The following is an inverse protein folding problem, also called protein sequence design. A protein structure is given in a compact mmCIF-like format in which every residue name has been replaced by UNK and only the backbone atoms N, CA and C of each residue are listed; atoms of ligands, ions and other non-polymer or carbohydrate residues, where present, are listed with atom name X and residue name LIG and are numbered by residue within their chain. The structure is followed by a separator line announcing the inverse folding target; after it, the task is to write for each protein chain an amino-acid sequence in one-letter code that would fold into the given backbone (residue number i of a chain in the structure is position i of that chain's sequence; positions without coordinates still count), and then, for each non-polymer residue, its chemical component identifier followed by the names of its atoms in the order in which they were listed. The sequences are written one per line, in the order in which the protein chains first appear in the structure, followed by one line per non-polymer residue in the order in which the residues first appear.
data_IF_799751183743
#
_entry.id   IF_799751183743
#
_cell.length_a   1.000
_cell.length_b   1.000
_cell.length_c   1.000
_cell.angle_alpha   90.00
_cell.angle_beta   90.00
_cell.angle_gamma   90.00
#
_symmetry.space_group_name_H-M   'P 1'
#
loop_
_entity.id
_entity.type
_entity.pdbx_description
1 polymer ?
#
# COMPACT_ATOMS: atom_id res chain seq x y z
N UNK A 1 48.28 5.66 12.33
CA UNK A 1 46.95 6.25 11.69
C UNK A 1 46.06 7.08 13.26
N UNK A 2 46.13 8.12 12.76
CA UNK A 2 45.63 8.69 13.85
C UNK A 2 43.97 9.07 13.68
N UNK A 3 43.46 8.61 14.78
CA UNK A 3 41.40 8.58 15.14
C UNK A 3 41.54 10.63 14.73
N UNK A 4 40.10 10.58 14.06
CA UNK A 4 39.53 11.90 14.37
C UNK A 4 38.73 11.46 15.41
N UNK A 5 38.93 12.14 16.39
CA UNK A 5 38.34 12.24 17.63
C UNK A 5 37.30 13.39 17.56
N UNK A 6 37.31 13.97 16.54
CA UNK A 6 35.64 14.62 16.68
C UNK A 6 34.75 13.95 16.29
N UNK A 7 34.71 12.78 15.39
CA UNK A 7 34.22 11.69 15.06
C UNK A 7 33.68 11.00 16.10
N UNK A 8 34.63 10.64 17.16
CA UNK A 8 34.11 9.69 18.38
C UNK A 8 33.32 10.45 19.41
N UNK A 9 32.64 9.36 20.08
CA UNK A 9 32.14 10.31 21.48
C UNK A 9 32.07 8.98 22.31
N UNK A 10 31.76 9.48 24.02
CA UNK A 10 31.57 8.17 24.66
C UNK A 10 30.27 8.84 25.48
N UNK A 11 29.27 7.70 24.93
CA UNK A 11 27.92 8.06 25.13
C UNK A 11 27.69 6.58 26.30
N UNK A 12 26.94 7.66 27.57
CA UNK A 12 26.40 6.95 29.15
C UNK A 12 25.77 6.10 28.73
N UNK A 13 25.58 5.32 29.07
CA UNK A 13 24.01 4.23 28.93
C UNK A 13 23.59 4.40 30.39
N UNK A 14 22.31 4.71 30.82
CA UNK A 14 21.63 4.73 31.92
C UNK A 14 21.05 3.49 32.61
N UNK A 15 21.35 2.99 33.70
CA UNK A 15 20.77 1.78 34.41
C UNK A 15 19.68 1.42 34.04
N UNK A 16 19.23 0.78 34.15
CA UNK A 16 17.52 0.42 34.44
C UNK A 16 17.06 0.84 35.25
N UNK A 17 17.32 0.77 36.25
CA UNK A 17 17.17 1.13 37.52
C UNK A 17 16.74 3.17 37.91
N UNK A 18 17.75 3.73 37.24
CA UNK A 18 17.64 5.25 36.54
C UNK A 18 16.62 5.33 35.94
N UNK A 19 16.50 4.60 34.89
CA UNK A 19 15.18 4.84 33.72
C UNK A 19 14.05 4.80 34.45
N UNK A 20 13.62 4.43 35.03
CA UNK A 20 12.07 3.85 36.08
C UNK A 20 11.49 4.80 37.29
N UNK A 21 12.95 5.89 37.38
CA UNK A 21 12.46 6.74 38.22
C UNK A 21 12.19 7.52 38.15
N UNK A 22 12.17 8.05 36.82
CA UNK A 22 11.59 9.21 36.02
C UNK A 22 10.38 9.28 35.25
N UNK A 23 9.76 8.25 34.91
CA UNK A 23 8.34 7.33 34.92
C UNK A 23 7.60 7.16 35.85
N UNK A 24 7.77 7.30 37.23
CA UNK A 24 6.92 7.00 38.04
C UNK A 24 6.65 8.43 39.74
N UNK A 25 7.47 9.09 39.55
CA UNK A 25 7.37 10.37 39.91
C UNK A 25 6.86 12.07 39.23
N UNK A 26 5.77 12.30 39.80
CA UNK A 26 5.47 13.74 40.16
C UNK A 26 6.11 13.55 41.55
N UNK A 27 6.82 14.58 42.32
CA UNK A 27 7.15 14.23 43.43
C UNK A 27 8.25 13.82 44.21
N UNK A 28 9.71 13.78 44.30
CA UNK A 28 10.27 14.52 45.21
C UNK A 28 11.82 15.39 45.54
N UNK A 29 11.59 16.41 45.31
CA UNK A 29 13.09 17.61 44.84
C UNK A 29 13.72 17.39 45.65
N UNK A 30 14.08 16.75 47.12
CA UNK A 30 14.39 16.04 47.51
C UNK A 30 15.84 14.98 47.57
N UNK A 31 15.15 14.10 46.57
CA UNK A 31 15.41 13.09 46.30
C UNK A 31 15.90 13.00 44.99
N UNK A 32 15.66 14.08 44.25
CA UNK A 32 16.40 14.71 43.12
C UNK A 32 17.78 15.58 43.48
N UNK A 33 17.89 16.11 44.78
CA UNK A 33 19.36 16.50 45.23
C UNK A 33 20.22 15.32 45.38
N UNK A 34 19.64 13.89 46.46
CA UNK A 34 20.34 13.14 46.83
C UNK A 34 20.90 11.75 45.48
N UNK A 35 20.30 12.18 44.18
CA UNK A 35 20.61 11.62 43.46
C UNK A 35 21.58 12.51 42.27
N UNK A 36 21.51 13.71 42.40
CA UNK A 36 22.47 14.47 41.96
C UNK A 36 23.61 14.20 42.92
N UNK A 37 23.86 13.93 44.19
CA UNK A 37 24.75 14.15 44.90
C UNK A 37 25.47 12.69 44.14
N UNK A 38 25.65 11.78 44.29
CA UNK A 38 26.30 10.04 44.02
C UNK A 38 26.55 10.46 42.66
N UNK A 39 26.30 11.22 41.46
CA UNK A 39 26.60 11.54 40.06
C UNK A 39 28.17 12.21 40.13
N UNK A 40 28.98 11.68 41.07
CA UNK A 40 30.46 12.71 41.02
C UNK A 40 31.01 11.62 40.00
N UNK A 41 30.73 11.11 38.91
CA UNK A 41 31.26 10.62 38.19
C UNK A 41 33.31 11.05 38.21
N UNK A 42 34.01 10.32 38.41
CA UNK A 42 36.06 10.62 38.33
C UNK A 42 36.20 11.55 36.72
N UNK A 43 36.03 12.40 36.92
CA UNK A 43 36.07 13.65 35.82
C UNK A 43 37.79 13.32 35.34
N UNK A 44 38.18 12.53 35.03
CA UNK A 44 39.31 12.09 33.82
C UNK A 44 38.77 11.96 32.50
N UNK A 45 39.18 13.02 31.86
CA UNK A 45 38.85 12.82 30.61
C UNK A 45 39.48 11.88 29.97
N UNK A 46 38.57 11.02 29.20
CA UNK A 46 38.55 9.91 28.65
C UNK A 46 39.67 10.48 27.53
N UNK A 47 40.74 10.21 27.24
CA UNK A 47 42.11 10.55 26.11
C UNK A 47 42.41 9.34 25.06
N UNK A 48 42.10 9.64 23.75
CA UNK A 48 42.80 8.41 22.90
C UNK A 48 43.80 9.06 21.85
N UNK A 49 44.84 8.80 21.95
CA UNK A 49 46.14 9.33 21.20
C UNK A 49 46.07 10.88 21.43
N UNK A 50 46.39 10.91 22.45
CA UNK A 50 46.33 12.49 22.87
C UNK A 50 45.37 13.17 23.01
N UNK A 51 43.90 12.69 22.06
CA UNK A 51 42.65 13.68 22.02
C UNK A 51 41.42 13.09 23.14
N UNK A 52 40.90 13.99 23.61
CA UNK A 52 39.62 14.26 24.38
C UNK A 52 38.89 13.63 23.61
N UNK A 53 38.10 12.80 24.18
CA UNK A 53 36.66 12.41 23.66
C UNK A 53 35.81 12.97 23.79
N UNK A 54 34.72 13.36 23.45
CA UNK A 54 33.46 13.97 24.15
C UNK A 54 32.77 12.93 24.92
N UNK A 55 31.92 13.65 25.59
CA UNK A 55 30.71 12.93 25.85
C UNK A 55 29.35 13.22 25.24
N UNK A 56 28.50 12.42 24.87
CA UNK A 56 27.81 12.69 23.64
C UNK A 56 26.24 11.98 24.13
N UNK A 57 24.86 12.45 24.20
CA UNK A 57 23.92 12.07 24.98
C UNK A 57 23.32 11.15 23.69
N UNK A 58 23.63 11.24 22.39
CA UNK A 58 23.36 10.28 21.19
C UNK A 58 24.13 9.88 20.33
N UNK A 59 24.14 8.73 19.63
CA UNK A 59 25.04 7.87 19.04
C UNK A 59 24.60 7.32 17.82
N UNK A 60 25.08 7.57 16.55
CA UNK A 60 24.22 7.12 15.14
C UNK A 60 25.55 5.91 14.90
N UNK A 61 25.73 4.60 15.31
CA UNK A 61 25.85 3.46 15.22
C UNK A 61 25.46 2.44 13.96
N UNK A 62 26.55 2.48 12.73
CA UNK A 62 25.64 1.86 11.36
C UNK A 62 24.47 2.28 10.87
N UNK A 63 23.89 3.63 11.36
CA UNK A 63 23.07 4.49 10.94
C UNK A 63 21.89 4.03 11.68
N UNK A 64 21.65 3.21 12.66
CA UNK A 64 20.67 3.18 14.18
C UNK A 64 21.05 4.11 14.92
N UNK A 65 20.12 4.79 15.42
CA UNK A 65 20.50 5.81 16.41
C UNK A 65 20.14 5.28 17.82
N UNK A 66 21.28 5.49 18.52
CA UNK A 66 21.05 5.33 19.94
C UNK A 66 21.06 6.61 20.77
N UNK A 67 19.95 6.41 22.24
CA UNK A 67 19.93 7.63 23.28
C UNK A 67 20.47 7.45 24.58
N UNK A 68 20.70 7.68 25.54
CA UNK A 68 21.48 7.14 26.61
C UNK A 68 20.31 6.08 27.47
N UNK A 69 19.45 6.29 27.06
CA UNK A 69 17.98 5.36 27.58
C UNK A 69 17.52 4.18 26.55
N UNK A 70 18.67 3.99 25.83
CA UNK A 70 18.25 2.86 24.73
C UNK A 70 16.77 2.88 24.16
N UNK A 71 16.09 3.96 24.21
CA UNK A 71 14.23 3.84 24.07
C UNK A 71 14.13 3.75 21.95
N UNK A 72 14.12 2.07 22.13
CA UNK A 72 13.57 1.96 20.78
C UNK A 72 12.96 3.19 20.07
N UNK A 73 11.87 3.91 20.64
CA UNK A 73 11.37 5.27 20.00
C UNK A 73 12.41 6.52 19.22
N UNK A 74 13.72 6.68 19.82
CA UNK A 74 14.72 6.88 18.96
C UNK A 74 15.20 7.09 18.00
N UNK A 75 15.42 4.86 17.52
CA UNK A 75 15.29 4.51 16.61
C UNK A 75 14.37 4.75 15.17
N UNK A 76 13.46 4.70 15.95
CA UNK A 76 12.32 5.29 14.59
C UNK A 76 11.56 6.60 14.74
N UNK A 77 12.05 7.77 14.96
CA UNK A 77 12.13 9.02 14.94
C UNK A 77 13.29 9.20 13.84
N UNK A 78 14.58 8.32 13.68
CA UNK A 78 15.09 8.41 12.89
C UNK A 78 14.93 7.96 11.36
N UNK A 79 14.30 7.09 11.77
CA UNK A 79 14.28 6.90 10.59
C UNK A 79 12.98 7.37 9.73
N UNK A 80 12.02 7.79 10.56
CA UNK A 80 11.00 8.52 9.99
C UNK A 80 11.55 9.75 9.15
N UNK A 81 12.57 10.73 9.95
CA UNK A 81 13.36 11.60 8.92
C UNK A 81 13.81 11.28 7.76
N UNK A 82 14.67 10.46 7.61
CA UNK A 82 15.01 9.82 6.86
C UNK A 82 14.47 9.19 5.24
N UNK A 83 13.06 8.73 6.01
CA UNK A 83 11.69 8.09 5.51
C UNK A 83 11.44 9.37 4.46
N UNK A 84 10.99 10.31 5.00
CA UNK A 84 10.50 11.57 5.08
C UNK A 84 11.28 12.39 3.87
N UNK A 85 12.23 11.95 3.89
CA UNK A 85 13.47 12.73 3.28
C UNK A 85 13.16 11.74 1.45
N UNK A 86 13.68 10.97 1.78
CA UNK A 86 13.22 9.67 0.74
C UNK A 86 12.40 9.68 0.06
N UNK A 87 10.93 10.54 0.54
CA UNK A 87 9.50 9.96 0.03
C UNK A 87 9.71 11.76 -0.34
N UNK A 88 9.89 12.53 -0.09
CA UNK A 88 9.88 14.14 -1.14
C UNK A 88 11.07 13.88 -2.20
N UNK A 89 12.25 13.00 -2.29
CA UNK A 89 13.00 12.79 -3.33
C UNK A 89 12.63 12.55 -4.30
N UNK A 90 11.66 11.36 -3.80
CA UNK A 90 10.88 10.26 -4.79
C UNK A 90 9.33 11.05 -5.29
N UNK A 91 9.10 11.87 -5.30
CA UNK A 91 7.57 12.75 -4.96
C UNK A 91 7.43 12.62 -6.97
N UNK A 92 8.27 13.54 -7.80
CA UNK A 92 8.14 13.23 -9.23
C UNK A 92 7.57 12.22 -9.59
N UNK A 93 8.67 11.16 -9.78
CA UNK A 93 8.76 9.43 -9.71
C UNK A 93 7.36 9.04 -9.66
N UNK A 94 6.41 8.94 -8.31
CA UNK A 94 5.31 8.83 -7.63
C UNK A 94 4.11 9.02 -8.27
N UNK A 95 4.00 10.67 -8.87
CA UNK A 95 2.92 11.19 -8.98
C UNK A 95 2.38 11.40 -10.54
N UNK A 96 3.55 11.34 -11.32
CA UNK A 96 3.66 10.97 -13.07
C UNK A 96 2.61 10.02 -13.51
N UNK A 97 1.68 10.58 -14.31
CA UNK A 97 0.61 9.52 -14.78
C UNK A 97 0.99 8.87 -15.46
N UNK A 98 1.75 8.94 -16.44
CA UNK A 98 2.79 8.39 -18.02
C UNK A 98 3.98 7.27 -17.26
N UNK A 99 3.89 7.46 -15.98
CA UNK A 99 5.03 6.28 -15.94
C UNK A 99 3.97 5.04 -15.22
N UNK A 100 4.52 3.70 -15.67
CA UNK A 100 3.79 2.40 -15.36
C UNK A 100 3.76 2.07 -13.95
N UNK A 101 2.59 1.84 -13.08
CA UNK A 101 2.59 1.77 -11.81
C UNK A 101 3.64 0.38 -11.22
N UNK A 102 3.92 -0.39 -11.89
CA UNK A 102 4.75 -0.98 -11.64
C UNK A 102 6.07 -0.73 -11.48
N UNK A 103 6.65 0.37 -11.86
CA UNK A 103 8.11 1.07 -11.70
C UNK A 103 7.74 2.16 -10.18
N UNK A 104 7.09 2.59 -10.01
CA UNK A 104 6.94 3.59 -8.74
C UNK A 104 6.85 2.01 -7.56
N UNK A 105 6.04 1.26 -7.82
CA UNK A 105 5.96 -0.21 -6.58
C UNK A 105 7.24 -0.69 -6.53
N UNK A 106 7.92 -0.60 -7.99
CA UNK A 106 9.24 -1.27 -7.23
C UNK A 106 10.38 -0.19 -6.54
N UNK A 107 9.84 1.16 -6.74
CA UNK A 107 10.50 2.18 -6.14
C UNK A 107 10.63 2.37 -4.92
N UNK A 108 9.14 2.18 -4.44
CA UNK A 108 9.11 1.86 -2.99
C UNK A 108 9.74 0.48 -2.09
N UNK A 109 9.45 -0.25 -3.19
CA UNK A 109 10.16 -1.84 -2.02
C UNK A 109 11.50 -1.90 -2.32
N UNK A 110 11.98 -1.30 -2.93
CA UNK A 110 13.67 -1.26 -3.45
C UNK A 110 14.17 -0.05 -2.58
N UNK A 111 13.89 0.90 -2.47
CA UNK A 111 14.25 2.20 -1.70
C UNK A 111 13.91 2.25 -0.85
N UNK A 112 12.12 2.60 -0.75
CA UNK A 112 11.67 3.17 0.57
C UNK A 112 11.12 2.54 1.40
N UNK A 113 10.73 1.19 1.54
CA UNK A 113 11.00 0.44 2.61
C UNK A 113 11.90 -0.12 3.24
N UNK A 114 12.88 -0.17 2.28
CA UNK A 114 14.75 -0.58 3.23
C UNK A 114 15.35 0.78 3.81
N UNK A 115 14.38 1.76 3.69
CA UNK A 115 15.31 3.13 4.41
C UNK A 115 13.85 3.33 5.66
N UNK A 116 13.01 2.68 5.78
CA UNK A 116 11.96 3.03 6.72
C UNK A 116 11.96 1.74 7.71
N UNK A 117 12.22 0.46 7.18
CA UNK A 117 12.56 -0.86 8.30
C UNK A 117 14.07 -0.89 8.65
N UNK A 118 14.83 -0.07 8.15
CA UNK A 118 15.96 -0.40 8.95
C UNK A 118 16.39 -0.65 10.36
N UNK A 119 17.09 -1.20 10.85
CA UNK A 119 17.40 -2.25 12.16
C UNK A 119 16.02 -2.39 12.49
N UNK A 120 14.53 -3.09 11.80
CA UNK A 120 13.43 -3.52 12.07
C UNK A 120 14.03 -5.11 13.38
N UNK A 121 14.96 -5.59 12.51
CA UNK A 121 15.68 -6.93 13.54
C UNK A 121 15.61 -6.26 15.46
N UNK A 122 16.30 -4.96 15.12
CA UNK A 122 16.24 -4.38 16.97
C UNK A 122 14.53 -4.11 17.47
N UNK A 123 14.15 -3.49 16.43
CA UNK A 123 12.63 -2.80 17.52
C UNK A 123 11.13 -3.16 16.94
N UNK A 124 10.67 -4.74 16.10
CA UNK A 124 10.36 -4.90 15.12
C UNK A 124 9.05 -5.82 15.81
N UNK A 125 8.09 -7.05 15.85
CA UNK A 125 6.96 -7.27 16.67
C UNK A 125 5.77 -6.39 17.07
N UNK A 126 6.07 -5.26 16.87
CA UNK A 126 5.49 -4.18 17.48
C UNK A 126 4.10 -3.54 16.58
N UNK A 127 3.25 -3.45 16.30
CA UNK A 127 2.78 -2.82 15.29
C UNK A 127 2.44 -1.25 16.03
N UNK A 128 2.26 -0.75 17.24
CA UNK A 128 2.25 0.10 17.59
C UNK A 128 3.16 1.20 17.31
N UNK A 129 4.50 0.67 17.46
CA UNK A 129 5.56 1.50 17.10
C UNK A 129 5.61 1.98 15.63
N UNK A 130 5.12 1.26 14.64
CA UNK A 130 5.39 1.31 13.39
C UNK A 130 4.52 2.27 12.64
N UNK A 131 3.35 2.87 13.23
CA UNK A 131 2.56 3.62 13.07
C UNK A 131 2.79 5.11 11.88
N UNK A 132 3.85 5.51 12.39
CA UNK A 132 4.53 6.62 11.60
C UNK A 132 4.99 6.89 10.39
N UNK A 133 6.28 5.49 10.83
CA UNK A 133 6.36 4.87 9.21
C UNK A 133 5.63 4.39 8.23
N UNK A 134 4.57 3.89 8.86
CA UNK A 134 3.58 3.55 7.92
C UNK A 134 2.62 4.47 6.95
N UNK A 135 2.58 5.52 7.61
CA UNK A 135 1.83 6.70 7.25
C UNK A 135 2.99 7.04 6.38
N UNK A 136 4.39 6.93 6.25
CA UNK A 136 5.18 7.31 5.08
C UNK A 136 4.82 6.62 3.57
N UNK A 137 5.18 5.09 4.13
CA UNK A 137 4.57 4.08 2.76
C UNK A 137 3.02 4.33 2.44
N UNK A 138 2.14 4.36 3.40
CA UNK A 138 0.75 4.45 2.97
C UNK A 138 0.61 6.10 2.06
N UNK A 139 1.11 7.23 2.28
CA UNK A 139 1.34 8.43 1.61
C UNK A 139 2.37 8.00 0.23
N UNK A 140 3.06 7.14 0.27
CA UNK A 140 3.34 6.90 -0.84
C UNK A 140 2.76 6.06 -2.09
N UNK A 141 2.26 5.40 -1.27
CA UNK A 141 0.82 4.31 -2.23
C UNK A 141 -0.18 5.02 -2.48
N UNK A 142 -0.18 6.48 -2.14
CA UNK A 142 -1.33 7.14 -2.34
C UNK A 142 -1.22 8.02 -3.36
N UNK A 143 0.23 8.57 -3.31
CA UNK A 143 1.16 9.26 -4.75
C UNK A 143 0.75 8.20 -5.68
N UNK A 144 1.01 6.91 -5.75
CA UNK A 144 1.19 5.96 -6.87
C UNK A 144 -0.63 5.86 -7.18
N UNK A 145 -1.71 5.30 -6.83
CA UNK A 145 -2.84 5.45 -7.02
C UNK A 145 -3.84 6.85 -7.12
N UNK A 146 -3.24 7.87 -7.26
CA UNK A 146 -3.79 9.02 -6.65
C UNK A 146 -4.92 9.35 -5.85
N UNK A 147 -4.72 8.47 -4.66
CA UNK A 147 -5.81 8.63 -4.03
C UNK A 147 -5.58 9.46 -2.82
N UNK A 148 -6.93 9.74 -2.50
CA UNK A 148 -7.02 11.07 -1.41
C UNK A 148 -6.49 10.17 -0.20
N UNK A 149 -7.50 11.55 0.86
CA UNK A 149 -6.23 10.71 2.72
C UNK A 149 -7.93 9.70 3.27
N UNK A 150 -8.61 9.74 2.63
CA UNK A 150 -9.57 9.19 3.06
C UNK A 150 -10.03 7.94 2.32
N UNK A 151 -8.85 7.58 1.54
CA UNK A 151 -8.91 5.82 0.74
C UNK A 151 -8.10 5.08 1.38
N UNK A 152 -9.34 3.52 1.20
CA UNK A 152 -9.05 2.36 1.84
C UNK A 152 -7.56 2.08 1.82
N UNK A 153 -6.17 2.01 3.04
CA UNK A 153 -4.96 2.17 2.31
C UNK A 153 -4.72 0.62 2.67
N UNK A 154 -5.85 -0.04 3.53
CA UNK A 154 -5.65 -2.08 3.36
C UNK A 154 -5.84 -2.25 1.80
N UNK A 155 -6.87 -2.06 1.12
CA UNK A 155 -7.20 -2.09 -0.63
C UNK A 155 -6.21 -1.47 -1.04
N UNK A 156 -5.62 -0.30 -1.01
CA UNK A 156 -4.67 -0.02 -2.15
C UNK A 156 -3.63 -0.34 -1.72
N UNK A 157 -2.96 -1.06 -0.87
CA UNK A 157 -1.88 -1.91 0.05
C UNK A 157 -1.66 -3.07 -1.05
N UNK A 158 -3.00 -3.68 -0.92
CA UNK A 158 -3.09 -4.85 -1.42
C UNK A 158 -3.32 -5.40 -3.12
N UNK A 159 -3.59 -4.20 -3.51
CA UNK A 159 -3.89 -4.07 -5.05
C UNK A 159 -2.19 -3.86 -5.34
N UNK A 160 -1.84 -2.97 -4.78
CA UNK A 160 -0.30 -2.41 -5.12
C UNK A 160 1.06 -3.82 -4.71
N UNK A 161 0.51 -4.62 -4.04
CA UNK A 161 1.32 -5.49 -3.38
C UNK A 161 2.41 -5.07 -2.45
N UNK A 162 1.94 -4.20 -1.39
CA UNK A 162 3.02 -3.37 -0.64
C UNK A 162 2.71 -3.88 0.92
N UNK A 163 3.53 -4.33 1.39
CA UNK A 163 3.27 -4.98 2.87
C UNK A 163 3.75 -3.51 3.50
N UNK A 164 3.07 -4.42 4.77
CA UNK A 164 3.53 -3.04 5.59
C UNK A 164 4.40 -3.59 6.70
N UNK A 165 5.12 -1.90 7.26
CA UNK A 165 6.34 -1.89 7.90
C UNK A 165 6.32 -2.94 9.07
N UNK A 166 5.15 -3.46 9.80
CA UNK A 166 5.03 -4.11 10.82
C UNK A 166 5.26 -5.80 10.25
N UNK A 167 4.95 -5.78 9.33
CA UNK A 167 5.03 -7.21 8.60
C UNK A 167 6.47 -7.57 8.45
N UNK A 168 6.94 -6.10 7.48
CA UNK A 168 8.77 -6.07 7.32
C UNK A 168 9.46 -6.44 8.55
N UNK A 169 8.94 -5.57 9.39
CA UNK A 169 9.73 -6.02 10.98
C UNK A 169 9.56 -6.93 11.97
N UNK A 170 8.13 -7.49 11.74
CA UNK A 170 7.90 -8.93 12.03
C UNK A 170 9.39 -9.80 11.48
N UNK A 171 9.02 -10.11 10.51
CA UNK A 171 9.71 -10.97 9.22
C UNK A 171 11.45 -10.44 10.09
N UNK A 172 11.99 -9.58 9.82
CA UNK A 172 13.07 -9.37 10.11
C UNK A 172 13.87 -9.54 11.18
N UNK A 173 12.69 -9.34 12.38
CA UNK A 173 13.17 -10.07 13.76
C UNK A 173 13.00 -11.28 14.07
N UNK A 174 12.27 -12.05 13.53
CA UNK A 174 12.08 -13.37 13.47
C UNK A 174 13.08 -14.18 12.66
N UNK A 175 13.88 -13.66 11.68
CA UNK A 175 14.45 -14.17 11.08
C UNK A 175 16.00 -13.67 12.20
N UNK A 176 16.24 -12.77 12.65
CA UNK A 176 17.22 -12.57 13.10
C UNK A 176 17.18 -13.14 14.43
N UNK A 177 16.58 -13.68 15.22
CA UNK A 177 16.87 -14.78 16.10
C UNK A 177 17.37 -15.83 15.55
N UNK A 178 16.68 -16.92 14.62
CA UNK A 178 17.00 -18.13 13.63
C UNK A 178 18.72 -18.18 13.51
N UNK A 179 18.25 -16.91 13.11
CA UNK A 179 19.85 -16.57 12.05
C UNK A 179 21.02 -16.49 13.05
N UNK A 180 21.10 -15.60 14.34
CA UNK A 180 21.72 -14.94 15.13
C UNK A 180 22.06 -15.88 16.08
N UNK A 181 21.44 -16.58 16.79
CA UNK A 181 21.37 -17.97 17.37
C UNK A 181 22.22 -18.80 16.84
N UNK A 182 22.85 -19.33 15.64
CA UNK A 182 23.71 -19.60 14.47
C UNK A 182 25.17 -19.34 14.48
N UNK A 183 24.84 -18.05 14.30
CA UNK A 183 25.82 -17.23 14.19
C UNK A 183 27.27 -17.43 14.85
N UNK A 184 29.20 -17.73 14.45
CA UNK A 184 30.02 -17.78 15.29
C UNK A 184 29.95 -16.12 16.08
N UNK A 185 29.33 -15.64 16.60
CA UNK A 185 29.84 -14.56 16.90
C UNK A 185 29.06 -13.80 18.55
N UNK A 186 29.21 -13.29 19.37
CA UNK A 186 28.98 -12.85 20.70
C UNK A 186 27.36 -12.31 20.89
N UNK A 187 26.82 -12.41 19.54
CA UNK A 187 25.40 -12.45 19.82
C UNK A 187 24.83 -14.03 20.20
N UNK A 188 25.38 -15.03 19.08
CA UNK A 188 24.88 -16.45 19.58
C UNK A 188 25.02 -16.56 21.08
N UNK A 189 26.39 -16.36 21.59
CA UNK A 189 26.55 -16.34 22.90
C UNK A 189 25.40 -15.41 23.86
N UNK A 190 25.06 -14.60 23.81
CA UNK A 190 24.03 -13.89 24.02
C UNK A 190 22.61 -14.32 23.99
N UNK A 191 22.17 -15.02 23.11
CA UNK A 191 20.67 -15.16 23.07
C UNK A 191 20.71 -16.79 23.46
N UNK A 192 22.19 -17.61 23.59
CA UNK A 192 21.99 -19.04 24.06
C UNK A 192 22.39 -18.61 25.94
N UNK A 193 22.61 -17.55 26.34
CA UNK A 193 22.96 -17.29 27.66
C UNK A 193 21.78 -16.49 27.90
N UNK A 194 20.78 -16.35 27.65
CA UNK A 194 20.38 -15.59 27.91
C UNK A 194 19.75 -14.66 29.58
N UNK A 195 19.87 -13.44 29.62
CA UNK A 195 19.64 -12.47 31.03
C UNK A 195 18.57 -13.00 31.40
N UNK A 196 18.65 -13.44 32.59
CA UNK A 196 17.57 -13.88 33.06
C UNK A 196 16.52 -12.59 34.24
N UNK A 197 15.85 -11.55 33.58
CA UNK A 197 15.13 -10.65 33.83
C UNK A 197 13.66 -10.92 34.65
N UNK A 198 13.43 -10.76 35.70
CA UNK A 198 11.66 -10.32 35.73
C UNK A 198 10.75 -9.91 34.65
N UNK A 199 11.89 -8.96 33.64
CA UNK A 199 10.57 -8.28 32.94
C UNK A 199 11.08 -9.00 31.41
N UNK A 200 10.39 -8.50 30.22
CA UNK A 200 10.89 -9.18 29.07
C UNK A 200 11.99 -8.87 28.24
N UNK A 201 12.84 -9.54 27.48
CA UNK A 201 13.85 -9.23 27.26
C UNK A 201 13.60 -9.10 25.76
N UNK A 202 14.64 -9.09 25.13
CA UNK A 202 14.32 -9.05 23.41
C UNK A 202 14.33 -10.41 23.19
N UNK A 203 15.12 -11.70 23.75
CA UNK A 203 14.99 -12.99 23.10
C UNK A 203 13.53 -13.37 23.43
N UNK A 204 13.56 -13.63 25.24
CA UNK A 204 12.24 -14.10 25.80
C UNK A 204 10.51 -13.45 24.97
N UNK A 205 11.43 -12.16 24.42
CA UNK A 205 9.47 -11.49 23.85
C UNK A 205 9.56 -12.15 22.80
N UNK A 206 10.41 -11.93 21.69
CA UNK A 206 10.43 -12.23 20.21
C UNK A 206 9.91 -13.77 20.06
N UNK A 207 10.55 -14.46 21.39
CA UNK A 207 9.94 -16.13 20.98
C UNK A 207 8.37 -16.52 21.28
N UNK A 208 8.24 -15.56 22.41
CA UNK A 208 6.82 -15.81 23.15
C UNK A 208 5.99 -15.08 21.50
N UNK A 209 6.36 -14.22 21.27
CA UNK A 209 5.77 -13.74 19.88
C UNK A 209 5.57 -14.62 18.81
N UNK A 210 6.79 -15.08 18.60
CA UNK A 210 6.49 -16.29 17.36
C UNK A 210 5.57 -17.42 18.05
N UNK A 211 5.59 -18.13 19.04
CA UNK A 211 4.90 -18.83 19.30
C UNK A 211 3.12 -18.26 19.05
N UNK A 212 2.81 -17.12 20.05
CA UNK A 212 1.62 -16.88 20.23
C UNK A 212 1.19 -16.74 19.08
N UNK A 213 1.76 -15.91 17.99
CA UNK A 213 1.12 -15.16 17.07
C UNK A 213 1.36 -15.70 15.47
N UNK A 214 2.87 -16.18 15.24
CA UNK A 214 3.26 -17.06 14.16
C UNK A 214 2.62 -18.42 14.39
N UNK A 215 2.81 -19.18 15.40
CA UNK A 215 2.91 -20.68 15.88
C UNK A 215 3.67 -21.26 15.41
N UNK A 216 5.30 -20.41 15.31
CA UNK A 216 6.64 -21.41 14.69
C UNK A 216 6.81 -22.06 15.85
N UNK A 217 6.90 -23.30 15.85
CA UNK A 217 7.33 -24.42 17.28
C UNK A 217 8.50 -24.88 17.01
N UNK A 218 9.00 -25.18 15.81
CA UNK A 218 10.08 -25.57 15.22
C UNK A 218 11.35 -24.47 14.49
N UNK A 219 12.59 -24.95 14.36
CA UNK A 219 13.40 -24.18 13.60
C UNK A 219 13.56 -24.80 12.25
N UNK A 220 12.96 -25.41 11.54
CA UNK A 220 12.75 -25.74 10.46
C UNK A 220 11.36 -25.25 10.03
N UNK A 221 10.73 -24.13 10.58
CA UNK A 221 9.34 -23.65 9.92
C UNK A 221 9.97 -22.29 9.20
N UNK A 222 9.29 -22.36 8.11
CA UNK A 222 9.39 -21.03 7.12
C UNK A 222 8.93 -19.95 7.74
N UNK A 223 9.64 -19.52 8.19
CA UNK A 223 9.73 -18.24 9.30
C UNK A 223 9.12 -17.11 8.92
N UNK A 224 9.42 -17.06 7.66
CA UNK A 224 8.99 -15.58 6.59
C UNK A 224 7.24 -15.78 6.34
N UNK A 225 7.36 -17.28 5.87
CA UNK A 225 5.81 -17.20 5.24
C UNK A 225 5.26 -17.12 6.51
N UNK A 226 5.45 -17.96 7.75
CA UNK A 226 4.50 -17.99 8.81
C UNK A 226 3.90 -16.64 8.90
N UNK A 227 5.00 -15.96 9.14
CA UNK A 227 5.08 -14.59 9.60
C UNK A 227 4.11 -13.40 8.56
N UNK A 228 4.40 -13.43 7.17
CA UNK A 228 3.56 -13.24 6.37
C UNK A 228 1.84 -13.73 6.03
N UNK A 229 1.74 -15.02 6.03
CA UNK A 229 0.49 -15.51 6.54
C UNK A 229 -0.51 -14.89 7.51
N UNK A 230 0.19 -14.87 8.77
CA UNK A 230 0.11 -13.83 9.59
C UNK A 230 -0.62 -12.51 9.55
N UNK A 231 0.13 -11.84 8.90
CA UNK A 231 -0.27 -10.86 8.23
C UNK A 231 -1.44 -10.29 7.33
N UNK A 232 -0.96 -11.51 6.04
CA UNK A 232 -2.22 -11.44 5.17
C UNK A 232 -3.44 -11.46 6.23
N UNK A 233 -3.44 -12.13 6.99
CA UNK A 233 -4.96 -12.34 7.84
C UNK A 233 -5.78 -11.05 7.99
N UNK A 234 -4.79 -10.37 9.18
CA UNK A 234 -4.45 -9.02 9.80
C UNK A 234 -5.27 -7.51 8.78
N UNK A 235 -4.24 -7.89 7.58
CA UNK A 235 -4.19 -6.95 6.53
C UNK A 235 -5.60 -7.02 5.41
N UNK A 236 -6.03 -7.95 5.67
CA UNK A 236 -7.27 -8.24 5.10
C UNK A 236 -8.93 -6.57 4.93
N UNK A 237 -8.51 -5.99 3.70
CA UNK A 237 -9.66 -4.92 4.15
C UNK A 237 -11.38 -5.16 4.17
N UNK A 238 -11.85 -5.40 5.22
CA UNK A 238 -13.28 -6.05 5.92
C UNK A 238 -14.27 -4.88 6.01
N UNK A 239 -13.53 -4.15 6.64
CA UNK A 239 -14.48 -3.02 6.86
C UNK A 239 -14.88 -1.59 6.03
N UNK A 240 -13.88 -1.73 4.65
CA UNK A 240 -14.49 -0.47 3.62
C UNK A 240 -15.72 -1.24 2.60
N UNK A 241 -16.27 -0.19 2.14
CA UNK A 241 -16.97 -0.73 1.05
C UNK A 241 -16.80 -1.00 0.14
N UNK A 242 -15.53 -0.37 -0.06
CA UNK A 242 -14.47 -1.17 -1.15
C UNK A 242 -13.70 -2.14 -1.37
N UNK A 243 -13.58 -2.44 0.13
CA UNK A 243 -12.90 -4.02 0.66
C UNK A 243 -14.30 -5.29 0.27
N UNK A 244 -15.54 -4.74 1.10
CA UNK A 244 -16.58 -5.49 0.89
C UNK A 244 -17.03 -5.94 -0.67
N UNK A 245 -16.76 -4.98 -1.52
CA UNK A 245 -17.31 -4.82 -2.67
C UNK A 245 -16.03 -5.72 -3.75
N UNK A 246 -15.14 -5.76 -3.40
CA UNK A 246 -13.97 -6.69 -4.02
C UNK A 246 -13.93 -7.97 -3.40
N UNK A 247 -14.34 -8.40 -2.14
CA UNK A 247 -14.56 -9.30 -1.69
C UNK A 247 -15.76 -10.16 -2.18
N UNK A 248 -16.77 -9.25 -2.58
CA UNK A 248 -18.13 -9.96 -3.00
C UNK A 248 -17.90 -10.34 -4.70
N UNK A 249 -16.75 -9.36 -5.37
CA UNK A 249 -16.16 -10.04 -6.60
C UNK A 249 -15.10 -11.16 -6.88
N UNK A 250 -14.42 -11.33 -5.82
CA UNK A 250 -13.20 -12.41 -5.51
C UNK A 250 -12.36 -11.59 -6.41
N UNK A 251 -11.74 -10.27 -5.99
CA UNK A 251 -10.55 -9.89 -6.86
C UNK A 251 -9.36 -10.08 -6.10
N UNK A 252 -8.53 -10.63 -6.88
CA UNK A 252 -7.23 -10.92 -6.57
C UNK A 252 -6.52 -9.90 -5.92
N UNK A 253 -5.37 -10.31 -5.51
CA UNK A 253 -4.07 -10.04 -4.60
C UNK A 253 -3.23 -9.29 -5.79
N UNK A 254 -3.10 -10.33 -6.79
CA UNK A 254 -2.50 -10.02 -7.71
C UNK A 254 -2.74 -9.15 -9.23
N UNK A 255 -3.03 -7.82 -9.37
CA UNK A 255 -4.05 -7.89 -10.44
C UNK A 255 -3.08 -7.51 -11.87
N UNK A 256 -3.81 -7.98 -12.68
CA UNK A 256 -2.89 -8.12 -13.75
C UNK A 256 -3.10 -6.85 -14.87
N UNK A 257 -3.46 -5.54 -14.62
CA UNK A 257 -3.34 -4.41 -14.92
C UNK A 257 -1.85 -3.71 -14.23
N UNK A 258 -1.95 -3.79 -13.86
CA UNK A 258 0.00 -3.92 -13.23
C UNK A 258 0.57 -4.32 -14.69
N UNK A 259 0.39 -5.37 -14.71
CA UNK A 259 1.48 -6.20 -15.45
C UNK A 259 1.22 -5.74 -16.93
N UNK A 260 -0.55 -5.47 -17.24
CA UNK A 260 -0.44 -4.60 -18.23
C UNK A 260 0.16 -3.14 -18.78
N UNK A 261 0.29 -2.84 -17.68
CA UNK A 261 0.98 -0.91 -18.00
C UNK A 261 1.75 -1.31 -18.37
N UNK A 262 3.10 -2.11 -17.98
CA UNK A 262 4.05 -2.75 -18.42
C UNK A 262 4.64 -3.26 -19.98
N UNK A 263 3.08 -3.81 -20.34
CA UNK A 263 3.44 -4.59 -22.01
C UNK A 263 2.86 -3.33 -22.40
N UNK A 264 1.86 -2.55 -22.18
CA UNK A 264 1.24 -1.94 -23.36
C UNK A 264 1.50 -0.32 -22.66
N UNK A 265 2.75 0.10 -22.75
CA UNK A 265 2.76 1.68 -21.61
C UNK A 265 2.17 2.70 -22.41
N UNK A 266 1.35 2.39 -23.53
CA UNK A 266 0.78 3.64 -24.51
C UNK A 266 -0.77 3.53 -23.64
N UNK A 267 -0.88 2.43 -23.08
CA UNK A 267 -2.15 2.32 -21.96
C UNK A 267 -2.27 2.54 -20.85
N UNK A 268 -1.31 2.76 -20.58
CA UNK A 268 -1.16 3.67 -19.10
C UNK A 268 -1.86 3.93 -18.22
N UNK A 269 -2.82 5.17 -19.36
CA UNK A 269 -4.24 6.07 -18.61
C UNK A 269 -5.34 4.59 -18.31
N UNK A 270 -5.65 3.93 -19.40
CA UNK A 270 -6.76 2.97 -19.09
C UNK A 270 -5.86 1.80 -17.96
N UNK A 271 -5.01 1.51 -18.11
CA UNK A 271 -4.58 0.62 -16.89
C UNK A 271 -4.92 0.71 -15.18
N UNK A 272 -4.14 2.57 -15.99
CA UNK A 272 -4.40 3.51 -13.95
C UNK A 272 -6.07 3.60 -14.00
N UNK A 273 -6.63 3.52 -14.70
CA UNK A 273 -8.18 3.60 -14.66
C UNK A 273 -8.75 2.38 -13.60
N UNK A 274 -8.29 1.52 -14.63
CA UNK A 274 -8.75 0.00 -13.71
C UNK A 274 -8.32 -0.25 -12.37
N UNK A 275 -6.76 0.15 -12.80
CA UNK A 275 -6.41 -0.01 -10.71
C UNK A 275 -6.94 0.93 -10.00
N UNK A 276 -7.67 1.66 -10.28
CA UNK A 276 -8.16 3.66 -10.00
C UNK A 276 -9.99 2.69 -9.35
N UNK A 277 -10.22 2.13 -10.43
CA UNK A 277 -11.68 0.88 -10.19
C UNK A 277 -11.78 0.05 -9.23
N UNK A 278 -11.01 -0.92 -9.21
CA UNK A 278 -10.70 -1.91 -8.31
C UNK A 278 -10.33 -1.04 -6.74
N UNK A 279 -9.39 -0.02 -6.94
CA UNK A 279 -8.95 0.66 -5.22
C UNK A 279 -9.92 1.47 -4.54
N UNK A 280 -10.85 1.90 -5.49
CA UNK A 280 -12.42 2.88 -5.13
C UNK A 280 -11.56 3.72 -5.00
N UNK A 281 -10.36 4.14 -5.72
CA UNK A 281 -9.96 5.53 -5.66
C UNK A 281 -10.63 5.97 -7.30
N UNK A 282 -11.26 5.71 -7.63
CA UNK A 282 -11.77 6.17 -9.38
C UNK A 282 -12.68 7.14 -9.17
N UNK A 283 -12.79 8.31 -9.51
CA UNK A 283 -14.04 9.49 -9.74
C UNK A 283 -14.94 9.26 -10.11
N UNK A 284 -15.92 8.42 -9.75
CA UNK A 284 -17.08 8.51 -10.19
C UNK A 284 -17.84 9.49 -9.41
N UNK A 285 -18.99 10.17 -10.26
CA UNK A 285 -19.90 11.12 -9.77
C UNK A 285 -20.02 10.77 -8.08
N UNK A 286 -20.55 10.21 -7.90
CA UNK A 286 -20.92 9.73 -6.28
C UNK A 286 -19.36 10.15 -5.14
N UNK A 287 -17.98 9.83 -5.85
CA UNK A 287 -17.27 10.06 -5.27
C UNK A 287 -16.76 11.44 -5.15
N UNK A 288 -17.30 12.02 -6.54
CA UNK A 288 -16.76 13.81 -6.55
C UNK A 288 -18.03 14.52 -5.61
N UNK A 289 -19.49 13.89 -5.64
CA UNK A 289 -20.18 14.65 -4.56
C UNK A 289 -19.96 14.76 -2.83
N UNK A 290 -19.05 13.44 -2.82
CA UNK A 290 -18.90 13.19 -1.06
C UNK A 290 -17.29 13.99 -0.98
N UNK A 291 -17.13 14.44 -2.21
CA UNK A 291 -15.80 15.37 -2.35
C UNK A 291 -16.06 16.99 -2.15
N UNK A 292 -17.61 16.87 -2.31
CA UNK A 292 -18.15 18.66 -2.54
C UNK A 292 -17.50 18.87 -3.22
N UNK A 293 -16.84 18.18 -4.64
CA UNK A 293 -16.37 19.34 -5.66
C UNK A 293 -17.71 18.92 -6.61
N UNK A 294 -18.29 18.35 -6.38
CA UNK A 294 -19.70 18.55 -7.91
C UNK A 294 -20.82 18.88 -6.57
N UNK A 295 -22.02 19.10 -7.08
CA UNK A 295 -23.41 19.29 -6.38
C UNK A 295 -23.92 17.30 -6.17
N UNK A 296 -24.27 17.46 -5.02
CA UNK A 296 -25.15 16.44 -4.46
C UNK A 296 -26.32 15.74 -4.84
N UNK A 297 -26.73 16.78 -6.05
CA UNK A 297 -27.57 15.63 -7.16
C UNK A 297 -26.93 14.88 -7.78
N UNK A 298 -25.62 14.19 -8.07
CA UNK A 298 -24.96 13.43 -8.62
C UNK A 298 -24.97 12.52 -8.31
N UNK A 299 -25.19 11.97 -6.69
CA UNK A 299 -25.06 10.62 -6.42
C UNK A 299 -25.92 9.88 -7.12
N UNK A 300 -27.26 10.30 -7.39
CA UNK A 300 -27.96 9.40 -8.24
C UNK A 300 -28.80 9.95 -9.78
N UNK A 301 -27.61 10.46 -10.31
CA UNK A 301 -28.39 11.28 -11.71
C UNK A 301 -26.55 11.63 -12.37
N UNK A 302 -26.83 11.06 -13.47
CA UNK A 302 -25.44 11.07 -14.48
C UNK A 302 -25.69 11.86 -15.23
N UNK A 303 -24.83 12.89 -14.91
CA UNK A 303 -24.38 13.82 -16.46
C UNK A 303 -23.94 13.62 -17.75
N UNK A 304 -23.71 12.71 -17.70
CA UNK A 304 -23.24 12.26 -19.57
C UNK A 304 -23.93 11.09 -19.70
N UNK A 305 -24.94 11.11 -19.54
CA UNK A 305 -26.35 10.56 -20.14
C UNK A 305 -27.70 10.97 -19.80
N UNK A 306 -27.50 12.06 -18.83
CA UNK A 306 -28.76 12.72 -18.09
C UNK A 306 -29.79 11.86 -17.53
N UNK A 307 -29.35 11.39 -17.18
CA UNK A 307 -30.73 10.00 -16.43
C UNK A 307 -30.25 10.07 -15.00
N UNK A 308 -32.01 9.90 -14.08
CA UNK A 308 -31.70 9.47 -12.67
C UNK A 308 -30.98 8.40 -12.31
N UNK A 309 -29.82 7.80 -12.38
CA UNK A 309 -28.87 6.60 -12.01
C UNK A 309 -27.69 7.51 -11.60
N UNK A 310 -27.01 6.49 -10.81
CA UNK A 310 -25.97 6.39 -10.37
C UNK A 310 -25.25 6.05 -11.46
N UNK A 311 -23.85 6.74 -11.23
CA UNK A 311 -22.46 6.76 -12.17
C UNK A 311 -21.61 5.54 -11.11
N UNK A 312 -22.12 4.45 -11.38
CA UNK A 312 -20.90 3.03 -10.98
C UNK A 312 -19.98 2.51 -12.01
N UNK A 313 -19.27 1.76 -11.90
CA UNK A 313 -18.57 0.81 -13.04
C UNK A 313 -19.22 0.03 -13.79
N UNK A 314 -20.22 -0.86 -13.43
CA UNK A 314 -21.24 -0.74 -13.74
C UNK A 314 -22.33 0.01 -15.28
N UNK A 315 -22.65 1.14 -14.92
CA UNK A 315 -23.31 2.25 -15.37
C UNK A 315 -22.40 2.40 -16.61
N UNK A 316 -20.69 3.20 -16.60
CA UNK A 316 -19.77 3.06 -17.30
C UNK A 316 -19.47 2.11 -18.27
N UNK A 317 -19.23 0.84 -17.64
CA UNK A 317 -19.09 -0.06 -19.11
C UNK A 317 -20.27 -1.00 -19.75
N UNK A 318 -21.43 -0.94 -19.12
CA UNK A 318 -22.48 -1.49 -19.77
C UNK A 318 -23.86 -0.64 -19.98
N UNK A 319 -23.96 0.24 -19.18
CA UNK A 319 -25.38 0.66 -19.21
C UNK A 319 -25.31 2.40 -19.80
N UNK A 320 -24.16 3.18 -19.52
CA UNK A 320 -24.57 4.21 -20.19
C UNK A 320 -24.41 5.11 -21.12
N UNK A 321 -25.58 5.28 -21.86
CA UNK A 321 -26.05 5.41 -23.18
C UNK A 321 -25.36 6.28 -23.84
N UNK A 322 -24.01 7.20 -23.40
CA UNK A 322 -23.22 8.13 -23.69
C UNK A 322 -21.79 7.04 -24.40
N UNK A 323 -22.04 6.42 -23.90
CA UNK A 323 -20.35 5.26 -24.23
C UNK A 323 -20.92 4.32 -25.23
N UNK A 324 -21.80 4.12 -25.45
CA UNK A 324 -22.49 3.09 -26.80
C UNK A 324 -21.34 2.60 -27.54
N UNK A 325 -21.37 4.22 -28.76
CA UNK A 325 -21.00 3.71 -29.27
C UNK A 325 -18.93 3.27 -29.07
N UNK A 326 -18.61 3.19 -28.43
CA UNK A 326 -17.17 3.33 -27.56
C UNK A 326 -17.38 1.89 -27.35
N UNK A 327 -18.34 1.65 -26.47
CA UNK A 327 -18.41 0.01 -26.05
C UNK A 327 -18.60 -0.81 -27.27
N UNK A 328 -19.61 -0.50 -28.16
CA UNK A 328 -19.71 -1.30 -29.26
C UNK A 328 -18.36 -1.24 -30.77
N UNK A 329 -17.33 -0.73 -30.15
CA UNK A 329 -15.88 -0.56 -31.07
C UNK A 329 -15.21 -1.08 -30.24
N UNK A 330 -15.16 -1.17 -28.80
CA UNK A 330 -14.22 -1.60 -28.12
C UNK A 330 -14.62 -2.97 -27.75
N UNK A 331 -15.97 -3.42 -27.51
CA UNK A 331 -15.91 -5.14 -26.90
C UNK A 331 -17.29 -5.41 -28.22
N UNK A 332 -15.94 -6.16 -28.84
CA UNK A 332 -16.59 -6.70 -29.75
C UNK A 332 -17.27 -8.01 -29.74
N UNK A 333 -17.40 -8.98 -28.47
CA UNK A 333 -18.32 -9.76 -27.78
C UNK A 333 -19.88 -8.92 -27.46
N UNK A 334 -19.54 -7.54 -27.48
CA UNK A 334 -20.80 -7.13 -27.22
C UNK A 334 -21.79 -6.88 -28.48
N UNK A 335 -21.00 -6.84 -29.29
CA UNK A 335 -22.09 -6.61 -30.43
C UNK A 335 -22.36 -7.68 -31.58
N UNK A 336 -22.51 -9.09 -30.96
CA UNK A 336 -22.63 -10.31 -31.87
C UNK A 336 -23.66 -10.78 -30.86
N UNK A 337 -24.73 -9.97 -30.31
CA UNK A 337 -25.93 -10.53 -29.97
C UNK A 337 -26.12 -10.49 -28.24
N UNK A 338 -25.06 -10.51 -27.62
CA UNK A 338 -24.68 -10.40 -26.41
C UNK A 338 -25.02 -9.19 -25.70
N UNK A 339 -24.82 -8.07 -26.40
CA UNK A 339 -25.79 -6.75 -26.09
C UNK A 339 -27.69 -6.90 -25.86
N UNK A 340 -27.83 -7.44 -26.93
CA UNK A 340 -29.25 -7.43 -26.74
C UNK A 340 -29.79 -8.78 -25.43
N UNK A 341 -29.35 -9.46 -25.13
CA UNK A 341 -29.18 -10.46 -24.24
C UNK A 341 -29.10 -9.64 -22.84
N UNK A 342 -27.84 -8.54 -22.75
CA UNK A 342 -27.25 -8.08 -22.08
C UNK A 342 -28.56 -6.83 -21.32
N UNK A 343 -28.86 -6.06 -22.22
CA UNK A 343 -30.20 -4.89 -22.23
C UNK A 343 -31.34 -5.27 -21.80
N UNK A 344 -31.42 -6.73 -22.17
CA UNK A 344 -32.62 -7.48 -21.70
C UNK A 344 -32.18 -8.47 -20.33
N UNK A 345 -31.09 -8.41 -19.67
CA UNK A 345 -31.07 -8.54 -18.22
C UNK A 345 -31.53 -7.41 -17.73
N UNK A 346 -32.60 -7.68 -16.96
CA UNK A 346 -33.49 -7.12 -15.83
C UNK A 346 -31.98 -7.05 -14.63
N UNK A 347 -32.27 -5.33 -14.64
CA UNK A 347 -31.30 -4.77 -13.81
C UNK A 347 -30.88 -4.98 -12.28
N UNK A 348 -31.95 -5.68 -11.93
CA UNK A 348 -32.10 -6.26 -10.54
C UNK A 348 -31.17 -8.16 -10.74
N UNK A 349 -30.88 -8.58 -11.71
CA UNK A 349 -29.66 -9.83 -11.64
C UNK A 349 -28.50 -9.03 -11.41
N UNK A 350 -28.39 -8.70 -10.29
CA UNK A 350 -26.71 -8.69 -10.04
C UNK A 350 -25.69 -9.39 -10.24
N UNK A 351 -25.93 -10.79 -9.84
CA UNK A 351 -25.28 -11.89 -10.39
C UNK A 351 -24.24 -11.45 -11.66
N UNK A 352 -24.91 -11.68 -12.56
CA UNK A 352 -24.43 -11.51 -13.69
C UNK A 352 -23.63 -10.16 -14.30
N UNK A 353 -24.23 -9.19 -13.84
CA UNK A 353 -23.66 -7.80 -14.13
C UNK A 353 -22.11 -7.86 -12.86
N UNK A 354 -22.37 -8.53 -11.50
CA UNK A 354 -21.51 -8.77 -10.96
C UNK A 354 -20.02 -10.00 -11.62
N UNK A 355 -20.26 -10.90 -12.55
CA UNK A 355 -19.61 -11.49 -13.04
C UNK A 355 -18.91 -11.29 -13.96
N UNK A 356 -19.15 -10.26 -14.81
CA UNK A 356 -19.57 -9.79 -16.25
C UNK A 356 -18.28 -8.56 -15.71
N UNK A 357 -18.60 -7.77 -14.45
CA UNK A 357 -17.66 -6.66 -14.11
C UNK A 357 -16.31 -7.54 -13.51
N UNK A 358 -16.25 -8.40 -12.79
CA UNK A 358 -15.00 -9.41 -12.39
C UNK A 358 -13.86 -9.66 -13.40
N UNK A 359 -14.56 -9.90 -14.78
CA UNK A 359 -13.65 -10.38 -15.53
C UNK A 359 -13.56 -9.22 -16.19
N UNK A 360 -13.79 -7.98 -16.52
CA UNK A 360 -13.50 -7.01 -17.00
C UNK A 360 -12.19 -5.85 -16.29
N UNK A 361 -12.60 -6.57 -15.01
CA UNK A 361 -11.64 -5.96 -13.76
C UNK A 361 -10.30 -6.72 -13.75
N UNK A 362 -9.66 -7.78 -14.62
CA UNK A 362 -9.05 -8.44 -14.50
C UNK A 362 -8.99 -9.74 -13.96
N UNK A 363 -9.68 -10.64 -13.43
CA UNK A 363 -9.83 -11.70 -12.75
C UNK A 363 -10.06 -12.88 -13.86
N UNK A 364 -9.67 -14.03 -14.04
CA UNK A 364 -10.37 -15.57 -14.42
C UNK A 364 -11.45 -15.87 -14.84
N UNK A 365 -11.96 -16.11 -15.84
CA UNK A 365 -13.55 -16.43 -16.44
C UNK A 365 -13.44 -17.53 -15.12
N UNK A 366 -14.50 -17.08 -14.56
CA UNK A 366 -15.65 -18.28 -14.04
C UNK A 366 -16.38 -19.37 -15.48
N UNK A 367 -16.08 -20.40 -14.93
CA UNK A 367 -17.28 -21.61 -16.04
C UNK A 367 -18.34 -20.99 -16.33
N UNK A 368 -19.17 -20.15 -15.10
CA UNK A 368 -20.76 -19.99 -15.15
C UNK A 368 -20.56 -18.55 -16.04
N UNK A 369 -19.54 -17.81 -16.21
CA UNK A 369 -19.53 -16.31 -16.99
C UNK A 369 -19.67 -16.94 -18.59
N UNK A 370 -18.95 -17.51 -19.03
CA UNK A 370 -18.79 -18.03 -20.51
C UNK A 370 -20.60 -19.34 -20.90
N UNK A 371 -20.89 -19.66 -19.26
CA UNK A 371 -22.35 -19.63 -20.24
C UNK A 371 -23.30 -18.68 -20.02
N UNK A 372 -22.99 -17.83 -19.43
CA UNK A 372 -23.85 -16.74 -18.91
C UNK A 372 -23.53 -15.79 -20.49
N UNK A 373 -23.09 -15.64 -21.31
CA UNK A 373 -22.12 -15.09 -22.76
C UNK A 373 -22.86 -15.76 -23.56
N UNK A 374 -23.35 -16.99 -23.52
CA UNK A 374 -23.62 -17.98 -24.72
C UNK A 374 -22.36 -18.63 -25.37
N UNK A 375 -21.19 -18.80 -24.89
CA UNK A 375 -19.79 -19.04 -25.21
C UNK A 375 -19.63 -20.44 -24.86
N UNK A 376 -20.41 -21.20 -25.02
CA UNK A 376 -20.08 -22.69 -24.80
C UNK A 376 -20.30 -23.31 -26.35
N UNK A 377 -18.57 -24.01 -26.40
CA UNK A 377 -18.32 -25.15 -26.71
C UNK A 377 -19.11 -25.36 -28.33
N UNK A 378 -18.67 -25.07 -29.52
CA UNK A 378 -19.29 -26.00 -30.52
C UNK A 378 -18.21 -26.05 -31.60
N UNK A 379 -16.80 -25.77 -31.21
CA UNK A 379 -15.32 -26.12 -32.12
C UNK A 379 -14.35 -26.18 -31.13
N UNK A 380 -13.43 -27.29 -31.26
CA UNK A 380 -12.09 -27.13 -30.09
C UNK A 380 -11.04 -26.38 -30.50
N UNK A 381 -10.92 -24.84 -31.15
CA UNK A 381 -10.47 -23.98 -31.07
C UNK A 381 -10.05 -23.25 -30.26
N UNK A 382 -11.78 -22.73 -29.31
CA UNK A 382 -11.24 -21.68 -28.63
C UNK A 382 -10.95 -21.78 -27.12
N UNK A 383 -10.19 -22.99 -26.88
CA UNK A 383 -9.50 -22.85 -25.54
C UNK A 383 -8.12 -22.33 -25.31
N UNK A 384 -7.19 -22.37 -26.73
CA UNK A 384 -6.27 -21.21 -26.65
C UNK A 384 -6.19 -19.73 -27.03
N UNK A 385 -7.33 -19.21 -27.08
CA UNK A 385 -7.65 -17.89 -27.50
C UNK A 385 -8.80 -17.21 -26.71
N UNK A 386 -8.98 -17.24 -25.84
CA UNK A 386 -9.76 -16.84 -24.76
C UNK A 386 -8.98 -16.24 -23.34
N UNK A 387 -7.48 -16.02 -23.95
CA UNK A 387 -6.67 -15.57 -22.09
C UNK A 387 -7.44 -14.70 -21.53
N UNK A 388 -6.47 -13.87 -20.45
CA UNK A 388 -7.84 -13.15 -19.86
C UNK A 388 -7.18 -11.63 -20.41
N UNK A 389 -6.03 -11.56 -21.56
CA UNK A 389 -6.37 -10.35 -22.12
C UNK A 389 -7.52 -10.12 -22.99
N UNK A 390 -8.01 -11.33 -23.48
CA UNK A 390 -9.43 -11.05 -24.29
C UNK A 390 -10.45 -9.87 -23.50
N UNK A 391 -10.58 -10.01 -22.31
CA UNK A 391 -11.69 -8.90 -22.06
C UNK A 391 -11.08 -7.63 -21.64
N UNK A 392 -9.69 -7.88 -20.43
CA UNK A 392 -9.14 -6.51 -19.63
C UNK A 392 -8.31 -5.90 -20.61
N UNK A 393 -7.87 -6.07 -22.13
CA UNK A 393 -7.45 -5.61 -22.61
C UNK A 393 -8.02 -4.43 -23.25
N UNK A 394 -9.66 -4.67 -23.99
CA UNK A 394 -10.74 -3.85 -23.95
C UNK A 394 -10.62 -3.35 -23.34
N UNK A 395 -11.06 -3.70 -21.98
CA UNK A 395 -11.49 -2.18 -20.92
C UNK A 395 -10.53 -1.33 -20.85
N UNK A 396 -9.41 -1.89 -20.77
CA UNK A 396 -8.33 -1.02 -20.84
C UNK A 396 -8.23 0.39 -21.66
N UNK A 397 -8.33 -0.29 -23.41
CA UNK A 397 -8.51 0.32 -24.32
C UNK A 397 -10.34 1.74 -23.95
N UNK A 398 -10.69 0.95 -24.03
CA UNK A 398 -11.83 1.75 -23.31
C UNK A 398 -11.68 2.86 -22.61
N UNK A 399 -11.33 2.34 -21.30
CA UNK A 399 -10.78 3.59 -20.74
C UNK A 399 -9.82 4.04 -20.93
N UNK A 400 -9.01 3.75 -21.98
CA UNK A 400 -7.76 4.77 -22.27
C UNK A 400 -8.69 6.18 -23.23
N UNK A 401 -9.17 6.01 -24.09
CA UNK A 401 -10.38 6.92 -24.40
C UNK A 401 -11.11 7.70 -24.14
N UNK A 402 -11.75 6.86 -23.01
CA UNK A 402 -12.97 7.81 -22.26
C UNK A 402 -12.96 8.80 -21.40
N UNK A 403 -11.65 8.29 -20.27
CA UNK A 403 -11.52 8.78 -19.39
C UNK A 403 -11.09 10.35 -19.31
N UNK A 404 -10.09 10.27 -20.57
CA UNK A 404 -9.73 12.33 -20.82
C UNK A 404 -11.28 12.79 -21.09
N UNK A 405 -12.53 12.05 -21.83
CA UNK A 405 -13.73 12.69 -22.57
C UNK A 405 -14.39 13.29 -21.34
N UNK A 406 -14.49 11.75 -20.17
CA UNK A 406 -15.17 12.52 -18.98
C UNK A 406 -14.18 13.12 -18.31
N UNK A 407 -13.19 13.69 -17.74
CA UNK A 407 -12.38 14.75 -17.09
C UNK A 407 -13.07 15.68 -18.25
N UNK A 408 -12.84 16.01 -19.25
CA UNK A 408 -13.45 17.09 -20.16
C UNK A 408 -14.32 17.54 -19.41
N UNK A 409 -15.49 16.69 -19.75
CA UNK A 409 -16.93 16.99 -19.13
C UNK A 409 -17.54 17.22 -17.99
N UNK A 410 -16.43 16.85 -17.09
CA UNK A 410 -16.83 16.79 -15.61
C UNK A 410 -16.00 18.22 -15.09
N UNK A 411 -15.14 18.62 -15.80
CA UNK A 411 -14.54 20.03 -16.11
C UNK A 411 -15.27 21.08 -16.04
N UNK A 412 -16.42 20.95 -17.43
CA UNK A 412 -17.07 22.13 -17.93
C UNK A 412 -18.58 22.17 -16.88
N UNK A 413 -18.88 20.69 -16.10
CA UNK A 413 -19.68 20.95 -15.13
C UNK A 413 -19.52 21.47 -14.11
N UNK A 414 -18.05 21.14 -13.51
CA UNK A 414 -17.24 22.29 -12.53
C UNK A 414 -17.35 24.18 -12.72
N UNK A 415 -17.12 24.70 -14.05
CA UNK A 415 -16.84 25.99 -14.14
C UNK A 415 -18.81 26.42 -14.45
N UNK A 416 -19.13 25.53 -15.00
CA UNK A 416 -20.62 25.53 -14.81
C UNK A 416 -20.87 26.91 -16.21
N UNK A 417 -20.29 26.25 -17.67
CA UNK A 417 -20.19 25.97 -18.87
C UNK A 417 -22.02 25.76 -19.78
N UNK A 418 -22.98 26.79 -19.31
CA UNK A 418 -24.34 26.45 -19.61
C UNK A 418 -24.64 26.39 -21.11
N UNK A 419 -23.29 26.61 -22.07
CA UNK A 419 -23.68 26.67 -23.62
C UNK A 419 -23.08 25.40 -24.34
N UNK A 420 -23.01 24.56 -23.25
CA UNK A 420 -22.49 23.01 -23.95
C UNK A 420 -23.73 22.28 -24.36
N UNK A 421 -23.77 21.73 -25.45
CA UNK A 421 -25.15 20.20 -25.53
C UNK A 421 -24.75 19.42 -25.51
N UNK A 422 -25.44 18.69 -24.67
CA UNK A 422 -24.71 17.21 -24.24
C UNK A 422 -24.90 16.17 -25.14
N UNK A 423 -26.16 16.51 -26.42
CA UNK A 423 -26.55 15.61 -27.40
C UNK A 423 -26.00 15.68 -28.95
N UNK A 424 -24.57 16.14 -28.91
CA UNK A 424 -23.15 16.24 -30.10
C UNK A 424 -22.50 15.43 -29.69
N UNK A 425 -22.53 13.93 -30.05
CA UNK A 425 -21.37 13.04 -30.07
C UNK A 425 -20.10 13.81 -30.51
N UNK A 426 -18.88 13.62 -29.34
CA UNK A 426 -17.91 14.49 -28.93
C UNK A 426 -16.97 14.32 -30.23
N UNK A 427 -17.26 13.45 -31.19
CA UNK A 427 -15.99 13.13 -32.57
C UNK A 427 -16.67 12.37 -33.82
N UNK A 428 -16.25 12.78 -34.90
CA UNK A 428 -16.77 11.82 -35.89
C UNK A 428 -15.78 10.51 -36.10
N UNK A 429 -16.44 9.66 -36.69
CA UNK A 429 -15.74 8.63 -36.68
C UNK A 429 -14.39 7.78 -37.05
N UNK A 430 -13.59 8.87 -37.97
CA UNK A 430 -12.57 9.26 -38.22
C UNK A 430 -11.43 9.29 -37.40
N UNK A 431 -11.77 9.50 -36.12
CA UNK A 431 -11.14 9.95 -34.90
C UNK A 431 -10.84 8.62 -33.66
N UNK A 432 -11.67 7.45 -33.67
CA UNK A 432 -11.77 6.24 -33.40
C UNK A 432 -10.86 5.38 -33.96
N UNK A 433 -10.07 5.53 -34.92
CA UNK A 433 -9.21 4.52 -36.07
C UNK A 433 -7.90 5.47 -35.42
N UNK A 434 -8.05 6.63 -34.84
CA UNK A 434 -6.33 6.84 -34.60
C UNK A 434 -5.63 6.22 -33.42
N UNK A 435 -4.54 5.53 -33.82
CA UNK A 435 -3.91 4.72 -32.89
C UNK A 435 -4.35 4.86 -31.40
#
# INVERSE_FOLDING_TARGET
MRVNAAKCGIMVIRGQDEVIADVESSVDEERLKRLKVEDSHSSDPFVVMGDEIPIVDEYIYLGVRFTSDLALHSMMTHCVSKGRRALSAMYYLLTRKDYPVFIKILAIKAKLQPIVTYGAEVWGMASSRTTEIQKIVDEACRRVIQGGRSSAMKRIRSELGIQTCANIGAVKRARAIVKWRRAKTWIASMISSEFRSRRWTWVSGSLRWMQRYARIENERDRTKEKVNELFASREEDRESLVGSWAADLGLSKNPVWILLGVRYPELQRGCFGLGRIRSGTFNFMPNLANKRIVVRRFYSFCPFCESKVSETAIHLFFTCPRWDEYRDHYFSWWSTGASQYIKNINLNSSMVWQSLIRVLLGEEIGSNVLSSLGLRDGNSVGKEQFGIDTFVLPAVRYLQKIIPLREAMIQRIIVGDQKFSWSQSPMDMAELVAP
#
